data_IF_803639474045
#
_entry.id   IF_803639474045
#
_cell.length_a   1.000
_cell.length_b   1.000
_cell.length_c   1.000
_cell.angle_alpha   90.00
_cell.angle_beta   90.00
_cell.angle_gamma   90.00
#
_symmetry.space_group_name_H-M   'P 1'
#
loop_
_entity.id
_entity.type
_entity.pdbx_description
1 polymer ?
#
# COMPACT_ATOMS: atom_id res chain seq x y z
N UNK A 1 12.74 18.62 -5.04
CA UNK A 1 13.10 17.47 -4.09
C UNK A 1 12.51 16.48 -3.16
N UNK A 2 11.70 15.44 -3.77
CA UNK A 2 11.28 14.84 -3.42
C UNK A 2 12.31 13.60 -2.28
N UNK A 3 12.27 13.99 -1.55
CA UNK A 3 12.60 13.16 -0.12
C UNK A 3 12.06 12.19 0.13
N UNK A 4 11.29 11.05 -0.39
CA UNK A 4 10.34 10.17 -0.27
C UNK A 4 11.24 9.02 -0.61
N UNK A 5 11.02 7.65 0.49
CA UNK A 5 12.01 7.12 1.19
C UNK A 5 10.90 5.76 0.66
N UNK A 6 10.99 4.63 -0.08
CA UNK A 6 10.14 3.54 -0.41
C UNK A 6 10.67 2.06 0.47
N UNK A 7 11.01 2.01 1.45
CA UNK A 7 11.06 0.53 1.90
C UNK A 7 10.18 -0.61 1.98
N UNK A 8 10.45 -1.74 1.58
CA UNK A 8 9.92 -3.30 1.24
C UNK A 8 10.29 -3.72 3.22
N UNK A 9 9.40 -4.42 3.90
CA UNK A 9 9.76 -5.14 4.85
C UNK A 9 9.48 -6.45 4.73
N UNK A 10 10.13 -7.30 3.91
CA UNK A 10 9.78 -8.48 3.72
C UNK A 10 9.05 -9.33 4.71
N UNK A 11 7.99 -9.54 4.24
CA UNK A 11 7.08 -10.50 4.61
C UNK A 11 7.49 -12.09 4.79
N UNK A 12 7.87 -12.75 5.85
CA UNK A 12 8.15 -14.39 6.08
C UNK A 12 6.99 -14.63 5.12
N UNK A 13 7.38 -16.12 4.84
CA UNK A 13 6.67 -16.54 3.65
C UNK A 13 5.26 -16.81 3.97
N UNK A 14 4.70 -16.64 5.18
CA UNK A 14 3.40 -16.46 5.54
C UNK A 14 2.74 -15.37 5.87
N UNK A 15 3.26 -14.41 5.29
CA UNK A 15 3.19 -12.91 6.19
C UNK A 15 2.39 -11.80 5.40
N UNK A 16 1.86 -10.74 5.79
CA UNK A 16 1.35 -10.32 4.74
C UNK A 16 2.99 -8.75 4.51
N UNK A 17 2.55 -8.43 2.72
CA UNK A 17 3.99 -7.83 2.45
C UNK A 17 3.55 -6.59 3.12
N UNK A 18 4.64 -5.48 3.49
CA UNK A 18 4.60 -4.52 4.29
C UNK A 18 5.35 -3.47 3.50
N UNK A 19 5.28 -2.42 2.91
CA UNK A 19 5.49 -1.34 2.12
C UNK A 19 5.45 -0.14 3.10
N UNK A 20 6.84 0.60 3.29
CA UNK A 20 6.32 1.54 4.07
C UNK A 20 7.39 2.99 3.44
N UNK A 21 5.95 3.73 3.08
CA UNK A 21 6.50 5.23 2.17
C UNK A 21 6.54 6.48 3.44
N UNK A 22 7.85 6.74 3.57
CA UNK A 22 8.05 7.74 4.51
C UNK A 22 8.46 9.07 3.35
N UNK A 23 8.24 9.99 4.07
CA UNK A 23 8.48 11.40 3.49
C UNK A 23 9.23 12.13 4.56
N UNK A 24 10.72 12.54 4.35
CA UNK A 24 11.39 13.01 4.61
C UNK A 24 11.49 14.15 5.54
N UNK A 25 10.39 14.69 4.73
CA UNK A 25 9.95 16.36 4.91
C UNK A 25 9.58 16.68 6.04
N UNK A 26 8.52 15.86 6.07
CA UNK A 26 7.61 16.10 7.42
C UNK A 26 7.94 15.11 8.58
N UNK A 27 8.48 13.69 7.90
CA UNK A 27 8.80 13.04 9.31
C UNK A 27 7.85 11.87 9.44
N UNK A 28 6.63 11.86 8.63
CA UNK A 28 5.48 10.80 8.68
C UNK A 28 5.83 9.93 7.80
N UNK A 29 5.25 8.76 7.67
CA UNK A 29 5.32 7.53 7.14
C UNK A 29 3.60 7.22 6.87
N UNK A 30 3.58 6.15 5.94
CA UNK A 30 2.31 5.55 5.57
C UNK A 30 2.82 4.08 5.05
N UNK A 31 2.47 2.74 6.24
CA UNK A 31 2.71 1.64 6.09
C UNK A 31 1.74 0.86 4.76
N UNK A 32 1.72 1.07 4.08
CA UNK A 32 1.12 -0.35 3.17
C UNK A 32 0.95 -1.35 3.01
N UNK A 33 0.18 -1.85 4.01
CA UNK A 33 0.50 -4.07 4.05
C UNK A 33 -0.71 -4.60 2.78
N UNK A 34 -0.23 -4.99 2.15
CA UNK A 34 -0.77 -5.87 1.16
C UNK A 34 -0.94 -7.24 1.78
N UNK A 35 -2.26 -7.96 1.91
CA UNK A 35 -2.92 -8.48 2.50
C UNK A 35 -2.34 -10.27 1.68
N UNK A 36 -1.64 -11.00 2.28
CA UNK A 36 -1.27 -12.38 1.92
C UNK A 36 -2.19 -13.11 1.62
N UNK A 37 -3.42 -12.87 1.37
CA UNK A 37 -5.17 -13.89 0.66
C UNK A 37 -5.35 -12.84 -0.52
N UNK A 38 -5.23 -11.56 -0.56
CA UNK A 38 -5.46 -10.51 -1.26
C UNK A 38 -4.38 -11.31 -3.17
N UNK A 39 -2.39 -10.99 -2.29
CA UNK A 39 -1.60 -12.02 -3.33
C UNK A 39 -2.07 -13.10 -4.04
N UNK A 40 -2.40 -13.94 -2.89
CA UNK A 40 -2.58 -15.06 -3.29
C UNK A 40 -3.76 -15.50 -4.65
N UNK A 41 -4.47 -14.96 -3.66
CA UNK A 41 -5.85 -14.81 -4.83
C UNK A 41 -5.46 -14.29 -6.54
N UNK A 42 -4.69 -13.09 -6.33
CA UNK A 42 -4.02 -12.30 -7.54
C UNK A 42 -3.53 -13.39 -8.33
N UNK A 43 -2.67 -14.05 -7.67
CA UNK A 43 -1.50 -14.94 -8.37
C UNK A 43 -1.98 -15.78 -9.01
N UNK A 44 -3.37 -16.47 -9.11
CA UNK A 44 -4.51 -17.60 -9.24
C UNK A 44 -5.20 -17.02 -10.41
N UNK A 45 -5.77 -15.77 -10.47
CA UNK A 45 -5.76 -15.87 -11.75
C UNK A 45 -5.11 -15.05 -12.70
N UNK A 46 -5.26 -15.97 -14.07
CA UNK A 46 -3.85 -16.01 -15.29
C UNK A 46 -3.74 -14.62 -16.19
N UNK A 47 -4.31 -13.55 -15.77
CA UNK A 47 -4.83 -12.50 -16.66
C UNK A 47 -3.79 -11.39 -15.55
N UNK A 48 -3.71 -11.57 -13.88
CA UNK A 48 -3.45 -10.82 -13.03
C UNK A 48 -1.83 -10.54 -12.59
N UNK A 49 -0.79 -9.69 -12.26
CA UNK A 49 0.29 -9.56 -12.03
C UNK A 49 0.30 -8.76 -10.71
N UNK A 50 -0.07 -9.60 -9.64
CA UNK A 50 0.56 -9.03 -8.17
C UNK A 50 1.42 -7.73 -8.31
N UNK A 51 2.51 -7.86 -8.57
CA UNK A 51 3.81 -7.52 -8.88
C UNK A 51 3.33 -6.09 -9.29
N UNK A 52 2.78 -5.96 -10.53
CA UNK A 52 2.08 -4.84 -11.29
C UNK A 52 1.26 -4.13 -10.42
N UNK A 53 0.34 -4.58 -9.96
CA UNK A 53 -0.70 -3.99 -9.32
C UNK A 53 -0.07 -3.16 -7.99
N UNK A 54 0.48 -4.15 -7.23
CA UNK A 54 1.73 -3.30 -6.09
C UNK A 54 2.40 -2.05 -6.51
N UNK A 55 3.11 -2.05 -7.47
CA UNK A 55 3.89 -1.12 -8.33
C UNK A 55 3.02 -0.14 -8.53
N UNK A 56 1.49 -0.45 -9.19
CA UNK A 56 0.20 0.86 -9.59
C UNK A 56 -0.04 1.29 -8.25
N UNK A 57 -0.20 0.56 -7.41
CA UNK A 57 -0.39 1.23 -6.06
C UNK A 57 0.12 1.79 -5.12
N UNK A 58 1.36 1.65 -5.24
CA UNK A 58 2.44 2.49 -4.07
C UNK A 58 2.87 3.66 -5.14
N UNK A 59 2.05 3.97 -6.27
CA UNK A 59 2.70 5.13 -7.27
C UNK A 59 1.45 5.52 -7.19
N UNK A 60 0.52 5.50 -6.73
CA UNK A 60 -0.84 5.87 -6.55
C UNK A 60 -0.47 6.73 -4.17
N UNK A 61 -0.33 5.72 -4.16
CA UNK A 61 -0.17 6.20 -2.30
C UNK A 61 0.65 7.25 -2.36
N UNK A 62 1.89 7.16 -3.51
CA UNK A 62 3.07 8.08 -3.17
C UNK A 62 2.71 9.56 -3.05
N UNK A 63 1.63 10.03 -3.75
CA UNK A 63 0.55 10.97 -4.17
C UNK A 63 -0.63 11.42 -2.23
N UNK A 64 -0.40 10.46 -1.75
CA UNK A 64 -1.29 10.72 -0.41
C UNK A 64 -0.27 11.24 0.62
N UNK A 65 1.12 10.26 0.92
CA UNK A 65 2.09 10.82 1.99
C UNK A 65 3.10 11.91 1.88
N UNK A 66 3.00 12.64 0.73
CA UNK A 66 3.19 14.20 0.64
C UNK A 66 2.25 15.09 1.78
N UNK A 67 1.00 14.43 1.69
CA UNK A 67 0.10 15.44 2.51
C UNK A 67 -0.67 14.92 4.33
N UNK A 68 -0.20 13.76 4.20
CA UNK A 68 -0.07 12.64 5.50
C UNK A 68 0.46 13.69 6.46
N UNK A 69 -0.09 13.89 8.19
CA UNK A 69 -0.06 14.62 9.17
C UNK A 69 0.54 14.12 10.50
N UNK A 70 0.69 12.53 10.32
CA UNK A 70 0.73 11.19 11.30
C UNK A 70 1.52 10.56 10.53
N UNK A 71 1.52 9.50 11.39
CA UNK A 71 1.76 7.94 11.26
C UNK A 71 1.22 7.25 10.46
N UNK A 72 0.76 6.47 9.65
CA UNK A 72 -0.54 5.66 9.37
C UNK A 72 -0.34 4.13 8.47
N UNK A 73 -1.54 3.62 8.69
CA UNK A 73 -1.21 2.61 7.89
C UNK A 73 -2.37 2.28 6.93
N UNK A 74 -2.48 1.71 6.28
CA UNK A 74 -3.39 1.16 4.95
C UNK A 74 -3.77 -0.18 4.60
N UNK A 75 -4.46 -1.47 4.96
CA UNK A 75 -4.68 -2.77 5.06
C UNK A 75 -4.90 -2.49 3.40
N UNK A 76 -4.11 -3.23 2.23
CA UNK A 76 -5.26 -3.66 1.20
C UNK A 76 -5.51 -5.14 1.25
N UNK A 77 -7.13 -5.37 1.86
CA UNK A 77 -7.38 -6.58 1.26
C UNK A 77 -7.88 -6.73 0.32
N UNK A 78 -8.86 -8.32 0.14
CA UNK A 78 -9.97 -7.97 -1.54
C UNK A 78 -11.22 -7.29 -0.84
N UNK A 79 -11.97 -6.99 0.52
CA UNK A 79 -12.91 -6.41 0.31
C UNK A 79 -12.39 -4.42 0.63
N UNK A 80 -11.26 -4.30 0.19
CA UNK A 80 -11.01 -2.90 -0.14
C UNK A 80 -10.70 -2.88 -1.63
N UNK A 81 -9.89 -3.59 -2.32
CA UNK A 81 -9.48 -3.85 -3.43
C UNK A 81 -11.04 -4.24 -4.57
N UNK A 82 -11.24 -4.83 -4.14
CA UNK A 82 -12.82 -5.60 -4.95
C UNK A 82 -11.92 -6.68 -5.78
N UNK A 83 -13.24 -6.89 -6.67
CA UNK A 83 -12.40 -8.27 -7.32
C UNK A 83 -11.96 -8.39 -9.06
N UNK A 84 -12.00 -7.25 -9.61
CA UNK A 84 -11.16 -6.00 -10.54
C UNK A 84 -10.01 -5.88 -9.89
N UNK A 85 -9.38 -5.89 -8.81
CA UNK A 85 -8.06 -5.42 -8.87
C UNK A 85 -7.25 -4.27 -9.34
N UNK A 86 -8.48 -3.05 -8.96
CA UNK A 86 -8.03 -2.03 -9.34
C UNK A 86 -7.15 -1.28 -8.36
N UNK A 87 -6.17 -0.88 -8.53
CA UNK A 87 -5.30 0.50 -7.46
C UNK A 87 -6.18 1.22 -6.55
N UNK A 88 -6.33 1.54 -5.53
CA UNK A 88 -6.67 3.11 -4.92
C UNK A 88 -6.46 3.89 -5.37
N UNK A 89 -7.06 4.83 -5.39
CA UNK A 89 -6.12 6.23 -5.66
C UNK A 89 -6.45 6.84 -4.37
N UNK A 90 -5.87 8.26 -3.93
CA UNK A 90 -5.03 8.42 -3.04
C UNK A 90 -6.37 8.95 -2.36
N UNK A 91 -7.72 9.37 -3.01
CA UNK A 91 -9.13 10.24 -2.25
C UNK A 91 -9.16 8.97 -2.22
N UNK A 92 -9.73 8.10 -2.34
CA UNK A 92 -10.23 6.67 -1.50
C UNK A 92 -9.97 5.91 -0.79
N UNK A 93 -8.09 5.85 -0.43
CA UNK A 93 -7.58 5.32 -0.07
C UNK A 93 -7.22 6.33 1.83
N UNK A 94 -8.23 7.78 1.73
CA UNK A 94 -7.67 8.71 3.23
C UNK A 94 -8.92 8.04 4.36
N UNK A 95 -9.80 7.73 3.72
CA UNK A 95 -10.76 7.34 4.68
C UNK A 95 -10.43 5.77 5.25
N UNK A 96 -9.48 5.18 4.40
CA UNK A 96 -9.33 3.62 5.30
C UNK A 96 -8.28 3.88 5.51
N UNK A 97 -7.25 4.77 6.12
CA UNK A 97 -6.21 4.90 6.87
C UNK A 97 -6.36 4.79 8.49
N UNK A 98 -5.60 3.87 8.89
CA UNK A 98 -5.36 4.09 10.15
C UNK A 98 -4.14 4.57 10.63
N UNK A 99 -4.51 5.45 11.87
CA UNK A 99 -3.53 6.32 12.45
C UNK A 99 -2.59 5.31 13.40
N UNK A 100 -1.16 5.44 13.24
CA UNK A 100 -0.52 4.35 14.59
C UNK A 100 0.09 5.41 15.42
N UNK A 101 -0.11 4.89 16.28
CA UNK A 101 0.86 5.33 17.49
C UNK A 101 2.18 5.69 17.38
#
# INVERSE_FOLDING_TARGET
>A
MNDMMIERTEARAEKSTVWRLSNKVNGHFLDVVFDKNLENQMKRKRNFSFNRFESEQLNELHKLVERIKDNYSLVLDQNVIGLDYLPLNAEDAKPLLAKKD
#
